data_IF_086137287566
#
_entry.id   IF_086137287566
#
_cell.length_a   1.000
_cell.length_b   1.000
_cell.length_c   1.000
_cell.angle_alpha   90.00
_cell.angle_beta   90.00
_cell.angle_gamma   90.00
#
_symmetry.space_group_name_H-M   'P 1'
#
loop_
_entity.id
_entity.type
_entity.pdbx_description
1 polymer ?
#
# COMPACT_ATOMS: atom_id res chain seq x y z
N UNK A 1 18.37 19.32 -27.99
CA UNK A 1 18.69 18.64 -26.91
C UNK A 1 18.03 18.79 -25.79
N UNK A 2 18.13 17.74 -25.06
CA UNK A 2 16.09 17.10 -24.25
C UNK A 2 15.74 17.99 -23.04
N UNK A 3 14.66 18.71 -23.14
CA UNK A 3 13.81 19.06 -21.89
C UNK A 3 13.89 18.20 -20.75
N UNK A 4 14.05 18.24 -19.71
CA UNK A 4 14.66 17.28 -18.42
C UNK A 4 12.89 16.48 -17.97
N UNK A 5 12.88 15.38 -18.52
CA UNK A 5 11.66 14.41 -18.33
C UNK A 5 12.27 14.19 -16.61
N UNK A 6 11.97 15.00 -15.80
CA UNK A 6 11.82 14.28 -14.37
C UNK A 6 10.85 12.73 -14.31
N UNK A 7 12.40 12.12 -14.45
CA UNK A 7 11.64 10.86 -13.60
C UNK A 7 10.57 10.48 -12.71
N UNK A 8 9.04 10.54 -13.06
CA UNK A 8 8.02 10.00 -11.58
C UNK A 8 8.77 9.59 -10.83
N UNK A 9 10.15 9.23 -10.46
CA UNK A 9 10.79 8.94 -9.27
C UNK A 9 11.28 9.57 -8.26
N UNK A 10 11.54 11.11 -8.95
CA UNK A 10 12.02 12.06 -8.74
C UNK A 10 11.45 13.06 -7.43
N UNK A 11 10.53 12.50 -6.62
CA UNK A 11 10.13 13.21 -5.58
C UNK A 11 10.74 12.29 -4.26
N UNK A 12 11.86 11.85 -3.44
CA UNK A 12 11.45 10.67 -2.85
C UNK A 12 11.24 10.90 -1.62
N UNK A 13 10.28 10.55 -1.14
CA UNK A 13 8.98 10.89 0.02
C UNK A 13 10.14 9.28 0.96
N UNK A 14 9.78 10.01 2.50
CA UNK A 14 11.02 9.18 3.70
C UNK A 14 10.26 7.63 3.63
N UNK A 15 10.71 7.34 3.99
CA UNK A 15 10.28 5.65 4.92
C UNK A 15 9.10 6.14 5.72
N UNK A 16 7.27 5.63 5.80
CA UNK A 16 6.90 5.89 6.98
C UNK A 16 7.59 5.66 8.17
N UNK A 17 6.23 6.21 9.01
CA UNK A 17 6.61 6.09 10.75
C UNK A 17 5.71 5.00 11.23
N UNK A 18 6.53 4.41 12.21
CA UNK A 18 5.61 2.85 12.94
C UNK A 18 5.93 1.62 12.14
N UNK A 19 5.68 0.61 13.17
CA UNK A 19 6.17 -0.45 12.36
C UNK A 19 4.83 -1.24 11.91
N UNK A 20 3.93 -0.64 11.93
CA UNK A 20 2.29 -1.30 11.10
C UNK A 20 2.58 -0.66 9.48
N UNK A 21 2.59 0.49 9.10
CA UNK A 21 3.30 1.03 8.22
C UNK A 21 4.37 0.26 7.14
N UNK A 22 5.48 0.26 7.87
CA UNK A 22 6.55 -0.56 7.36
C UNK A 22 6.66 -2.25 6.73
N UNK A 23 5.80 -2.25 7.77
CA UNK A 23 4.96 -3.86 7.56
C UNK A 23 4.96 -3.47 5.93
N UNK A 24 3.41 -2.68 6.45
CA UNK A 24 2.30 -2.70 4.86
C UNK A 24 3.35 -2.19 3.92
N UNK A 25 4.27 -1.93 3.51
CA UNK A 25 5.30 -1.11 2.52
C UNK A 25 5.83 -2.19 2.41
N UNK A 26 6.76 -3.02 3.36
CA UNK A 26 7.43 -4.33 2.57
C UNK A 26 6.69 -5.30 2.04
N UNK A 27 5.56 -5.69 2.39
CA UNK A 27 4.45 -7.11 1.97
C UNK A 27 4.22 -6.20 1.11
N UNK A 28 3.76 -4.78 0.54
CA UNK A 28 3.23 -4.24 -0.65
C UNK A 28 4.57 -4.41 -1.57
N UNK A 29 5.77 -3.85 -1.44
CA UNK A 29 6.63 -4.05 -2.27
C UNK A 29 7.24 -5.73 -2.53
N UNK A 30 6.95 -6.54 -1.34
CA UNK A 30 7.54 -8.06 -1.96
C UNK A 30 6.33 -8.61 -2.91
N UNK A 31 5.05 -8.51 -3.01
CA UNK A 31 4.37 -8.92 -3.49
C UNK A 31 3.93 -8.62 -5.05
N UNK A 32 4.19 -7.03 -4.96
CA UNK A 32 4.58 -6.10 -6.50
C UNK A 32 5.57 -7.13 -7.20
N UNK A 33 7.10 -7.50 -7.08
CA UNK A 33 7.98 -7.92 -7.06
C UNK A 33 7.49 -9.22 -7.43
N UNK A 34 7.62 -10.36 -6.35
CA UNK A 34 7.47 -11.29 -6.33
C UNK A 34 6.37 -12.12 -6.56
N UNK A 35 5.22 -11.42 -6.47
CA UNK A 35 3.78 -12.19 -6.87
C UNK A 35 3.16 -11.98 -5.34
N UNK A 36 1.65 -12.15 -5.10
CA UNK A 36 1.10 -12.05 -3.82
C UNK A 36 1.16 -13.14 -3.01
N UNK A 37 1.72 -14.38 -3.72
CA UNK A 37 2.00 -15.70 -2.99
C UNK A 37 3.58 -15.31 -2.06
N UNK A 38 4.18 -14.65 -2.11
CA UNK A 38 5.36 -14.31 -2.16
C UNK A 38 5.69 -14.99 -0.05
N UNK A 39 6.63 -15.57 0.19
CA UNK A 39 6.65 -16.11 1.51
C UNK A 39 7.25 -15.39 2.05
N UNK A 40 8.07 -14.56 1.91
CA UNK A 40 8.98 -13.30 2.89
C UNK A 40 7.73 -12.96 3.44
N UNK A 41 6.54 -11.86 2.31
CA UNK A 41 5.11 -11.40 2.73
C UNK A 41 4.67 -11.93 3.81
N UNK A 42 4.58 -13.18 3.60
CA UNK A 42 3.71 -14.27 4.55
C UNK A 42 4.36 -14.15 5.79
N UNK A 43 5.66 -14.74 6.07
CA UNK A 43 6.35 -14.98 6.81
C UNK A 43 6.58 -13.61 7.99
N UNK A 44 6.46 -12.33 6.81
CA UNK A 44 6.53 -11.21 8.14
C UNK A 44 5.22 -10.88 8.20
N UNK A 45 3.91 -11.45 7.50
CA UNK A 45 2.83 -10.85 8.98
C UNK A 45 2.63 -11.71 9.89
N UNK A 46 2.79 -12.92 9.62
CA UNK A 46 2.99 -13.67 10.61
C UNK A 46 3.88 -13.58 11.88
N UNK A 47 5.34 -12.94 11.79
CA UNK A 47 5.44 -12.57 12.73
C UNK A 47 5.06 -11.00 13.47
N UNK A 48 4.89 -10.55 12.82
CA UNK A 48 3.73 -9.31 12.57
C UNK A 48 2.53 -9.87 13.73
N UNK A 49 1.45 -10.44 13.36
CA UNK A 49 0.21 -10.49 13.40
C UNK A 49 -0.46 -12.21 14.23
N UNK A 50 1.21 -12.44 14.82
CA UNK A 50 0.79 -14.25 15.06
C UNK A 50 -0.24 -14.84 14.85
N UNK A 51 -1.33 -15.56 15.88
CA UNK A 51 -1.93 -16.54 15.08
C UNK A 51 -3.11 -16.04 14.30
N UNK A 52 -3.23 -14.47 13.87
CA UNK A 52 -4.10 -13.82 13.55
C UNK A 52 -3.97 -13.63 12.32
N UNK A 53 -2.49 -13.57 11.73
CA UNK A 53 -1.51 -12.98 10.25
C UNK A 53 -2.42 -13.34 8.96
N UNK A 54 -3.63 -14.45 9.12
CA UNK A 54 -4.23 -14.89 8.12
C UNK A 54 -5.04 -13.67 7.02
N UNK A 55 -5.75 -12.84 8.31
CA UNK A 55 -7.16 -12.05 7.53
C UNK A 55 -5.70 -11.15 7.52
N UNK A 56 -5.28 -10.19 7.94
CA UNK A 56 -4.58 -9.16 6.97
C UNK A 56 -3.57 -9.77 5.68
N UNK A 57 -3.34 -10.78 5.97
CA UNK A 57 -2.27 -11.70 5.11
C UNK A 57 -3.38 -11.75 3.56
N UNK A 58 -4.61 -11.93 4.07
CA UNK A 58 -5.33 -12.46 2.76
C UNK A 58 -5.92 -11.00 1.83
N UNK A 59 -6.67 -10.49 2.71
CA UNK A 59 -6.48 -8.50 2.56
C UNK A 59 -5.71 -7.76 1.64
N UNK A 60 -4.16 -8.15 2.15
CA UNK A 60 -3.38 -7.72 1.41
C UNK A 60 -3.56 -8.08 -0.20
N UNK A 61 -3.68 -9.85 0.03
CA UNK A 61 -3.07 -10.03 -1.28
C UNK A 61 -4.45 -9.86 -2.25
N UNK A 62 -5.86 -9.53 -1.83
CA UNK A 62 -6.97 -9.28 -2.44
C UNK A 62 -7.20 -7.65 -2.94
N UNK A 63 -6.39 -6.89 -1.87
CA UNK A 63 -5.84 -5.75 -2.53
C UNK A 63 -5.01 -5.50 -3.67
N UNK A 64 -3.64 -6.44 -3.37
CA UNK A 64 -2.99 -5.94 -4.65
C UNK A 64 -3.28 -6.30 -5.50
N UNK A 65 -4.34 -7.75 -6.01
CA UNK A 65 -4.63 -8.38 -7.04
C UNK A 65 -5.27 -7.73 -7.79
N UNK A 66 -6.58 -6.51 -6.96
CA UNK A 66 -7.70 -5.89 -6.99
C UNK A 66 -7.26 -4.37 -7.68
N UNK A 67 -6.31 -3.61 -7.36
CA UNK A 67 -5.42 -2.62 -7.52
C UNK A 67 -4.46 -3.05 -8.85
N UNK A 68 -3.97 -3.91 -9.26
CA UNK A 68 -3.45 -5.04 -10.37
C UNK A 68 -4.75 -5.06 -11.24
N UNK A 69 -5.93 -4.89 -10.95
CA UNK A 69 -7.15 -5.60 -12.32
C UNK A 69 -7.45 -3.90 -12.21
N UNK A 70 -7.66 -2.87 -11.37
CA UNK A 70 -8.54 -1.65 -11.70
C UNK A 70 -7.57 -0.95 -12.48
N UNK A 71 -6.27 -0.91 -12.59
CA UNK A 71 -5.70 0.39 -12.63
C UNK A 71 -5.75 0.22 -14.77
N UNK A 72 -5.51 1.81 -14.83
CA UNK A 72 -5.12 2.03 -16.09
C UNK A 72 -3.97 2.27 -16.74
N UNK A 73 -3.09 2.87 -15.42
CA UNK A 73 -1.80 3.08 -15.99
C UNK A 73 -0.81 2.01 -15.14
N UNK A 74 0.57 1.96 -15.30
CA UNK A 74 1.65 1.30 -13.95
C UNK A 74 1.95 2.03 -13.08
N UNK A 75 1.66 0.87 -11.80
CA UNK A 75 2.01 1.42 -10.13
C UNK A 75 3.49 1.18 -10.26
N UNK A 76 3.98 2.44 -10.05
CA UNK A 76 5.45 2.32 -9.98
C UNK A 76 5.51 1.95 -8.23
N UNK A 77 6.07 0.47 -8.00
CA UNK A 77 7.00 0.01 -6.90
C UNK A 77 8.18 0.25 -6.53
N UNK A 78 8.87 0.81 -5.74
CA UNK A 78 10.57 0.22 -5.41
C UNK A 78 10.76 -0.66 -5.00
N UNK A 79 11.95 -1.69 -5.28
CA UNK A 79 12.32 -2.89 -4.53
C UNK A 79 12.74 -2.45 -2.88
N UNK A 80 12.10 -3.48 -2.58
CA UNK A 80 12.06 -3.94 -0.57
C UNK A 80 13.06 -3.23 -0.30
N UNK A 81 14.37 -3.24 -0.72
CA UNK A 81 15.42 -2.39 0.42
C UNK A 81 15.65 -1.08 -0.30
N UNK A 82 15.01 -0.46 -0.66
CA UNK A 82 15.13 0.72 -1.08
C UNK A 82 14.48 1.40 0.34
N UNK A 83 15.32 2.36 0.38
CA UNK A 83 14.93 3.25 2.28
C UNK A 83 13.95 4.64 2.00
N UNK A 84 13.30 5.18 0.85
CA UNK A 84 13.11 5.84 0.07
C UNK A 84 11.50 4.89 -0.68
N UNK A 85 10.58 5.81 -0.54
CA UNK A 85 8.90 5.54 -1.04
C UNK A 85 8.93 6.39 -2.57
N UNK A 86 8.71 5.79 -3.57
CA UNK A 86 8.45 6.17 -5.15
C UNK A 86 6.94 7.14 -4.49
N UNK A 87 6.15 8.05 -5.07
CA UNK A 87 5.02 8.82 -5.13
C UNK A 87 3.69 7.65 -5.41
N UNK A 88 3.62 7.00 -5.81
CA UNK A 88 2.80 5.93 -5.93
C UNK A 88 2.86 5.10 -4.54
N UNK A 89 3.54 4.44 -4.30
CA UNK A 89 4.13 4.08 -2.65
C UNK A 89 2.93 4.67 -1.93
N UNK A 90 3.86 6.40 -1.56
CA UNK A 90 3.20 7.15 -0.81
C UNK A 90 1.65 7.51 -0.93
N UNK A 91 1.03 7.65 -2.17
CA UNK A 91 -0.10 7.54 -2.20
C UNK A 91 -0.92 6.71 -2.07
N UNK A 92 -1.25 5.65 -2.29
CA UNK A 92 -1.28 4.12 -1.50
C UNK A 92 -1.44 4.20 0.29
N UNK A 93 -0.16 4.26 0.59
CA UNK A 93 -0.15 4.36 1.71
C UNK A 93 -1.45 5.71 2.73
N UNK A 94 -1.17 6.85 1.92
CA UNK A 94 -1.97 7.82 2.42
C UNK A 94 -3.33 7.10 2.42
N UNK A 95 -3.91 6.57 1.06
CA UNK A 95 -5.30 6.26 0.56
C UNK A 95 -5.50 5.31 1.67
N UNK A 96 -4.82 4.03 2.07
CA UNK A 96 -5.18 3.26 2.61
C UNK A 96 -5.25 3.67 4.43
N UNK A 97 -4.57 5.09 5.16
CA UNK A 97 -4.52 5.53 6.50
C UNK A 97 -5.96 6.18 6.57
N UNK A 98 -6.58 6.84 5.14
CA UNK A 98 -7.71 7.73 5.51
C UNK A 98 -8.81 7.47 4.86
N UNK A 99 -8.33 5.80 4.40
CA UNK A 99 -9.92 4.98 3.92
C UNK A 99 -10.82 4.80 4.79
N UNK A 100 -10.59 4.95 6.25
CA UNK A 100 -11.86 4.41 7.54
C UNK A 100 -12.19 6.03 7.74
N UNK A 101 -11.69 6.84 7.80
CA UNK A 101 -11.83 8.23 8.33
C UNK A 101 -12.32 8.97 7.36
N UNK A 102 -11.64 9.38 5.95
CA UNK A 102 -12.17 10.14 4.60
C UNK A 102 -12.57 9.20 3.54
N UNK A 103 -13.49 8.84 3.21
CA UNK A 103 -13.34 7.44 2.25
C UNK A 103 -13.83 8.31 0.87
N UNK A 104 -14.03 9.66 1.24
CA UNK A 104 -14.48 10.62 -0.41
C UNK A 104 -13.03 11.15 -0.74
N UNK A 105 -12.07 11.30 0.13
CA UNK A 105 -10.79 11.95 0.02
C UNK A 105 -9.90 10.55 -0.38
N UNK A 106 -10.36 9.51 0.10
CA UNK A 106 -9.53 8.10 0.01
C UNK A 106 -10.00 7.73 -1.41
N UNK A 107 -11.11 7.89 -2.10
CA UNK A 107 -11.87 7.78 -3.06
C UNK A 107 -11.01 8.60 -4.00
N UNK A 108 -11.02 10.14 -4.28
CA UNK A 108 -9.79 10.78 -5.03
C UNK A 108 -8.45 10.40 -5.48
N UNK A 109 -8.00 9.86 -4.11
CA UNK A 109 -6.39 9.33 -3.77
C UNK A 109 -6.02 8.07 -4.91
N UNK A 110 -6.92 6.87 -4.53
CA UNK A 110 -7.21 6.02 -5.38
C UNK A 110 -7.38 6.17 -6.41
N UNK A 111 -8.56 6.96 -7.23
CA UNK A 111 -8.44 7.25 -8.39
C UNK A 111 -7.61 7.95 -9.18
N UNK A 112 -6.61 8.57 -8.63
CA UNK A 112 -5.47 9.06 -9.42
C UNK A 112 -4.27 7.91 -8.96
N UNK A 113 -4.33 7.26 -7.99
CA UNK A 113 -3.49 5.86 -7.98
C UNK A 113 -3.74 5.02 -9.27
N UNK A 114 -4.75 5.29 -9.62
CA UNK A 114 -5.30 3.75 -10.66
C UNK A 114 -5.61 4.42 -12.47
N UNK A 115 -5.38 5.87 -12.28
CA UNK A 115 -5.44 6.49 -13.15
C UNK A 115 -6.74 6.41 -14.01
N UNK A 116 -7.92 6.35 -13.08
CA UNK A 116 -9.16 6.09 -13.27
C UNK A 116 -10.51 6.18 -12.19
N UNK A 117 -11.39 6.62 -12.57
CA UNK A 117 -12.94 6.92 -11.64
C UNK A 117 -13.31 5.19 -11.13
N UNK A 118 -12.88 3.96 -11.62
CA UNK A 118 -13.36 2.41 -11.36
C UNK A 118 -12.46 2.54 -9.92
N UNK A 119 -12.46 3.39 -8.67
CA UNK A 119 -11.55 2.99 -7.57
C UNK A 119 -12.40 2.10 -6.51
N UNK A 120 -13.36 2.29 -6.63
CA UNK A 120 -14.52 1.68 -5.39
C UNK A 120 -13.91 0.13 -5.49
N UNK A 121 -13.75 -0.65 -5.41
CA UNK A 121 -13.01 -2.20 -5.41
C UNK A 121 -11.66 -1.99 -4.64
N UNK A 122 -11.02 -1.30 -5.44
CA UNK A 122 -9.70 -0.67 -4.79
C UNK A 122 -9.97 -0.55 -3.33
N UNK A 123 -10.62 0.70 -3.02
CA UNK A 123 -11.20 1.36 -1.75
C UNK A 123 -11.65 0.33 -0.95
N UNK A 124 -12.18 -0.06 -1.02
CA UNK A 124 -12.97 -1.06 -0.19
C UNK A 124 -12.07 -2.08 0.49
N UNK A 125 -10.90 -2.56 -1.01
CA UNK A 125 -9.93 -3.43 -0.31
C UNK A 125 -9.04 -2.98 0.51
N UNK A 126 -8.31 -1.33 0.28
CA UNK A 126 -7.80 -1.04 0.90
C UNK A 126 -8.15 -0.69 2.43
N UNK A 127 -9.53 -0.02 2.22
CA UNK A 127 -10.05 -0.22 3.61
C UNK A 127 -9.77 -1.65 4.54
N UNK A 128 -10.58 -2.43 4.01
CA UNK A 128 -10.29 -3.84 4.34
C UNK A 128 -9.35 -4.45 5.27
N UNK A 129 -8.24 -3.94 4.26
CA UNK A 129 -7.00 -3.87 4.73
C UNK A 129 -6.41 -3.00 6.53
N UNK A 130 -6.63 -1.55 6.02
CA UNK A 130 -6.23 -1.04 7.09
C UNK A 130 -7.17 -1.10 8.38
N UNK A 131 -9.16 -2.28 8.47
CA UNK A 131 -9.47 -2.43 9.22
C UNK A 131 -9.06 -3.35 9.85
N UNK A 132 -8.12 -4.48 8.97
CA UNK A 132 -7.16 -6.15 9.76
C UNK A 132 -6.39 -5.21 10.69
N UNK A 133 -5.81 -4.46 9.77
CA UNK A 133 -4.32 -3.77 10.73
C UNK A 133 -4.88 -2.81 12.27
N UNK A 134 -5.63 -2.35 12.12
CA UNK A 134 -6.62 -1.44 13.38
C UNK A 134 -6.61 -2.72 14.55
N UNK A 135 -7.91 -3.61 13.71
CA UNK A 135 -8.01 -4.93 15.03
C UNK A 135 -7.16 -5.60 15.33
N UNK A 136 -6.27 -5.55 14.67
CA UNK A 136 -4.86 -6.40 15.34
C UNK A 136 -4.07 -5.37 15.99
N UNK A 137 -3.99 -4.21 16.30
CA UNK A 137 -3.25 -3.46 17.08
C UNK A 137 -1.59 -2.56 16.60
N UNK A 138 -2.16 -2.64 14.55
CA UNK A 138 -0.99 -2.19 14.19
C UNK A 138 -1.73 -1.36 13.21
N UNK A 139 -2.25 -0.11 13.36
CA UNK A 139 -2.86 1.27 13.14
C UNK A 139 -2.17 1.73 11.54
N UNK A 140 -2.70 1.65 10.48
CA UNK A 140 -2.13 2.50 9.37
C UNK A 140 -2.49 3.63 9.49
N UNK A 141 -1.56 4.52 9.31
CA UNK A 141 -1.53 6.02 9.07
C UNK A 141 0.38 7.09 8.93
N UNK A 142 0.11 6.89 7.58
CA UNK A 142 1.40 6.98 6.95
C UNK A 142 2.75 8.30 7.68
N UNK A 143 2.16 8.95 8.48
CA UNK A 143 2.84 9.85 9.36
C UNK A 143 2.99 9.72 10.74
N UNK A 144 1.36 8.91 11.38
CA UNK A 144 1.43 9.02 12.98
C UNK A 144 2.67 8.24 13.75
N UNK A 145 3.21 9.21 14.69
CA UNK A 145 4.35 8.77 15.25
C UNK A 145 3.44 7.06 15.82
N UNK A 146 3.84 5.66 16.29
CA UNK A 146 3.60 5.06 16.37
C UNK A 146 4.01 4.85 17.67
#
# INVERSE_FOLDING_TARGET
MAYGETSPLDLPRPIPGGYGNRLFLFVMRRMATAGVNDAHAANAMLGAFGRSYRRPLVLMRAMMLELARASSRKILVAPCCCARMTADEALMMQATGDALRDPNAAFGQVSALLGNDHALGALTCLQAVAQAHSDLGRPLDLYAAG
#
